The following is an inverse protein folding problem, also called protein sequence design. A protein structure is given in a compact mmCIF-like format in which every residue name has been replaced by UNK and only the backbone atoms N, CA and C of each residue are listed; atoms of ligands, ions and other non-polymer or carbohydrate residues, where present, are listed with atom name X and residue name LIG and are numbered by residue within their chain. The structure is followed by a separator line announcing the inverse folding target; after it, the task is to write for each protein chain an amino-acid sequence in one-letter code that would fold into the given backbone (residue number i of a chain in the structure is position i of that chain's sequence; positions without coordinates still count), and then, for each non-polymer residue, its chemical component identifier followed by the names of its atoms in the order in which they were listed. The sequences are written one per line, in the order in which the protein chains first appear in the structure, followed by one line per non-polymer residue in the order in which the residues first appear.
data_IF_728439253738
#
_entry.id   IF_728439253738
#
_cell.length_a   1.000
_cell.length_b   1.000
_cell.length_c   1.000
_cell.angle_alpha   90.00
_cell.angle_beta   90.00
_cell.angle_gamma   90.00
#
_symmetry.space_group_name_H-M   'P 1'
#
loop_
_entity.id
_entity.type
_entity.pdbx_description
1 polymer ?
#
# COMPACT_ATOMS: atom_id res chain seq x y z
N UNK A 1 -7.32 5.15 14.10
CA UNK A 1 -8.34 4.14 12.91
C UNK A 1 -7.19 4.34 11.75
N UNK A 2 -7.58 3.51 11.16
CA UNK A 2 -6.84 3.62 9.74
C UNK A 2 -7.47 2.87 8.50
N UNK A 3 -7.67 3.40 7.18
CA UNK A 3 -8.28 2.75 6.09
C UNK A 3 -7.51 1.67 5.77
N UNK A 4 -6.41 0.88 6.21
CA UNK A 4 -5.94 -0.24 5.80
C UNK A 4 -5.81 -1.39 6.90
N UNK A 5 -6.60 -1.91 7.33
CA UNK A 5 -6.24 -3.20 8.16
C UNK A 5 -4.68 -3.66 8.30
N UNK A 6 -4.32 -4.25 6.74
CA UNK A 6 -3.03 -4.93 7.14
C UNK A 6 -1.98 -3.93 7.87
N UNK A 7 -2.33 -2.94 8.15
CA UNK A 7 -0.85 -2.20 8.56
C UNK A 7 -0.74 -2.57 10.32
N UNK A 8 -1.98 -3.32 10.65
CA UNK A 8 -2.02 -3.55 12.06
C UNK A 8 -0.64 -3.71 12.62
N UNK A 9 -0.31 -4.23 12.24
CA UNK A 9 0.96 -5.36 13.09
C UNK A 9 2.42 -4.61 12.79
N UNK A 10 2.46 -2.92 11.82
CA UNK A 10 3.06 -2.41 12.04
C UNK A 10 2.90 -1.12 13.12
N UNK A 11 1.88 -0.79 13.15
CA UNK A 11 1.05 0.18 14.36
C UNK A 11 0.94 -1.22 15.57
N UNK A 12 1.37 -1.98 15.93
CA UNK A 12 2.02 -2.93 17.03
C UNK A 12 3.15 -3.07 17.55
N UNK A 13 3.89 -3.28 15.98
CA UNK A 13 5.11 -2.98 16.66
C UNK A 13 6.01 -1.64 17.04
N UNK A 14 5.47 -0.25 16.51
CA UNK A 14 6.17 0.79 16.81
C UNK A 14 5.32 1.44 17.65
N UNK A 15 3.89 0.59 18.09
CA UNK A 15 3.79 0.78 20.04
C UNK A 15 4.37 0.09 21.04
N UNK A 16 5.77 -0.82 20.05
CA UNK A 16 6.25 -1.66 21.09
C UNK A 16 7.57 -0.78 21.16
N UNK A 17 7.92 -0.36 20.23
CA UNK A 17 9.04 0.57 20.44
C UNK A 17 8.75 2.10 21.38
N UNK A 18 7.57 2.51 21.31
CA UNK A 18 7.23 3.83 22.28
C UNK A 18 7.20 3.29 23.05
N UNK A 19 6.07 2.47 23.85
CA UNK A 19 5.70 1.98 25.04
C UNK A 19 6.46 0.83 25.11
N UNK A 20 7.72 0.77 26.03
CA UNK A 20 8.38 -0.49 26.05
C UNK A 20 9.00 0.32 28.13
N UNK A 21 9.20 -0.87 28.81
CA UNK A 21 9.51 -0.91 30.19
C UNK A 21 10.02 0.28 30.72
N UNK A 22 9.80 1.17 31.03
CA UNK A 22 10.59 2.26 31.58
C UNK A 22 10.28 3.53 31.01
N UNK A 23 9.91 3.52 29.70
CA UNK A 23 9.54 4.49 28.96
C UNK A 23 8.48 5.86 29.58
N UNK A 24 7.73 5.02 30.03
CA UNK A 24 6.69 5.46 30.43
C UNK A 24 6.23 6.14 31.71
N UNK A 25 5.38 6.34 32.17
CA UNK A 25 5.14 6.89 33.69
C UNK A 25 4.09 5.63 34.00
N UNK A 26 3.15 4.76 32.87
CA UNK A 26 2.05 3.95 32.86
C UNK A 26 2.75 2.96 32.22
N UNK A 27 1.39 1.85 32.18
CA UNK A 27 2.45 0.51 31.24
C UNK A 27 0.46 0.91 30.32
N UNK A 28 1.02 1.07 29.05
CA UNK A 28 0.02 0.77 28.00
C UNK A 28 -0.28 -0.68 27.38
N UNK A 29 -1.34 -0.71 27.03
CA UNK A 29 -2.00 -2.26 25.90
C UNK A 29 -2.35 -2.00 24.74
N UNK A 30 -1.77 -2.59 24.09
CA UNK A 30 -2.55 -2.60 22.51
C UNK A 30 -2.88 -3.05 21.79
N UNK A 31 -4.67 -3.32 21.89
CA UNK A 31 -5.41 -3.63 21.50
C UNK A 31 -5.85 -3.73 20.26
N UNK A 32 -6.95 -4.45 19.87
CA UNK A 32 -7.19 -4.95 18.52
C UNK A 32 -8.79 -5.99 18.28
N UNK A 33 -9.12 -5.79 17.56
CA UNK A 33 -10.04 -6.83 17.26
C UNK A 33 -9.35 -7.73 16.14
N UNK A 34 -9.67 -9.06 16.14
CA UNK A 34 -9.16 -10.46 15.98
C UNK A 34 -9.46 -10.01 14.29
N UNK A 35 -8.27 -10.60 13.40
CA UNK A 35 -8.01 -10.27 11.92
C UNK A 35 -9.55 -11.07 11.07
N UNK A 36 -9.94 -11.99 11.78
CA UNK A 36 -11.23 -12.62 11.00
C UNK A 36 -12.29 -11.73 11.46
N UNK A 37 -12.62 -10.58 12.04
CA UNK A 37 -13.77 -9.96 12.99
C UNK A 37 -13.86 -9.05 11.50
N UNK A 38 -13.02 -8.43 11.53
CA UNK A 38 -12.57 -7.22 10.52
C UNK A 38 -13.21 -6.96 9.23
N UNK A 39 -13.78 -8.16 8.11
CA UNK A 39 -14.28 -8.56 7.52
C UNK A 39 -15.64 -8.91 7.50
N UNK A 40 -16.03 -9.62 8.27
CA UNK A 40 -17.28 -10.48 8.50
C UNK A 40 -17.78 -9.74 9.89
N UNK A 41 -19.11 -9.76 9.76
CA UNK A 41 -19.63 -9.27 11.18
C UNK A 41 -20.15 -11.01 11.54
N UNK A 42 -19.66 -10.96 12.99
CA UNK A 42 -19.79 -12.06 14.11
C UNK A 42 -20.31 -11.40 15.60
N UNK A 43 -21.48 -11.55 15.51
CA UNK A 43 -22.05 -10.96 16.63
C UNK A 43 -21.18 -11.36 18.01
N UNK A 44 -21.01 -12.67 18.08
CA UNK A 44 -19.80 -12.91 19.09
C UNK A 44 -19.21 -12.46 19.61
N UNK A 45 -18.04 -12.46 18.67
CA UNK A 45 -17.05 -11.66 18.52
C UNK A 45 -16.89 -10.60 18.94
N UNK A 46 -17.97 -9.70 18.29
CA UNK A 46 -18.53 -8.29 18.60
C UNK A 46 -18.53 -7.94 20.14
N UNK A 47 -19.64 -8.98 20.78
CA UNK A 47 -19.57 -8.74 21.74
C UNK A 47 -18.58 -9.19 22.73
N UNK A 48 -17.65 -10.36 22.56
CA UNK A 48 -16.72 -10.81 23.57
C UNK A 48 -16.15 -9.30 23.23
N UNK A 49 -15.65 -8.68 22.52
CA UNK A 49 -14.52 -7.35 21.88
C UNK A 49 -14.70 -6.27 22.65
N UNK A 50 -16.23 -6.11 22.91
CA UNK A 50 -16.68 -4.64 23.56
C UNK A 50 -17.24 -5.14 24.94
N UNK A 51 -17.17 -6.51 25.47
CA UNK A 51 -16.90 -6.82 27.22
C UNK A 51 -15.09 -6.60 27.43
N UNK A 52 -14.35 -6.78 26.41
CA UNK A 52 -13.14 -6.42 26.73
C UNK A 52 -12.58 -4.99 26.84
N UNK A 53 -12.84 -3.92 26.03
CA UNK A 53 -12.90 -3.32 25.87
C UNK A 53 -13.24 -1.84 27.10
N UNK A 54 -14.90 -2.64 27.53
CA UNK A 54 -15.74 -1.90 28.62
C UNK A 54 -14.37 -2.29 30.08
N UNK A 55 -13.69 -3.53 30.18
CA UNK A 55 -13.52 -4.11 31.00
C UNK A 55 -12.06 -3.06 31.33
N UNK A 56 -11.51 -2.96 30.63
CA UNK A 56 -10.07 -2.49 30.35
C UNK A 56 -10.66 -0.84 30.95
N UNK A 57 -11.85 -0.19 30.38
CA UNK A 57 -11.82 1.23 30.58
C UNK A 57 -12.16 1.25 32.16
N UNK A 58 -13.17 0.47 32.62
CA UNK A 58 -13.73 0.19 33.93
C UNK A 58 -12.39 0.22 35.15
N UNK A 59 -11.42 -0.88 34.82
CA UNK A 59 -10.34 -1.27 35.45
C UNK A 59 -8.68 0.12 35.35
N UNK A 60 -9.55 0.90 34.51
CA UNK A 60 -8.66 2.51 34.73
C UNK A 60 -7.67 2.16 33.87
N UNK A 61 -7.04 1.06 33.10
CA UNK A 61 -6.40 0.34 32.20
C UNK A 61 -5.94 1.49 31.24
N UNK A 62 -4.46 1.93 30.77
CA UNK A 62 -4.03 2.78 29.49
C UNK A 62 -4.12 1.68 28.47
N UNK A 63 -4.71 1.87 26.97
CA UNK A 63 -4.95 1.42 26.54
C UNK A 63 -5.01 1.77 24.59
N UNK A 64 -4.24 1.46 23.79
CA UNK A 64 -4.42 2.03 22.56
C UNK A 64 -5.37 0.81 21.61
N UNK A 65 -5.95 1.44 20.74
CA UNK A 65 -7.68 -0.15 20.54
C UNK A 65 -7.54 0.61 18.89
N UNK A 66 -6.62 -0.60 18.10
CA UNK A 66 -6.52 -0.10 16.40
C UNK A 66 -7.95 -0.87 15.93
N UNK A 67 -8.77 -0.03 14.94
CA UNK A 67 -9.38 -0.57 14.38
C UNK A 67 -9.32 0.26 12.94
N UNK A 68 -9.68 -0.35 11.96
CA UNK A 68 -10.32 -0.25 10.52
C UNK A 68 -11.74 0.81 10.30
N UNK A 69 -11.38 1.87 9.60
CA UNK A 69 -12.40 2.57 9.42
C UNK A 69 -13.19 1.78 8.84
N UNK A 70 -12.83 0.69 8.10
CA UNK A 70 -14.12 -0.05 6.85
C UNK A 70 -15.03 -0.96 8.54
N UNK A 71 -14.55 -1.01 8.82
CA UNK A 71 -15.14 -2.07 10.29
C UNK A 71 -15.72 -0.84 11.08
N UNK A 72 -15.65 0.22 11.67
CA UNK A 72 -16.33 1.33 12.03
C UNK A 72 -17.56 2.02 11.16
N UNK A 73 -17.03 2.06 9.93
CA UNK A 73 -18.52 2.22 9.04
C UNK A 73 -19.48 1.19 8.85
N UNK A 74 -19.35 0.39 9.01
CA UNK A 74 -20.09 -0.90 8.82
C UNK A 74 -21.41 -0.81 10.83
N UNK A 75 -20.89 -0.02 11.34
CA UNK A 75 -21.60 0.34 12.63
C UNK A 75 -23.30 1.19 12.83
N UNK A 76 -24.04 0.46 12.97
CA UNK A 76 -25.56 1.35 13.02
C UNK A 76 -25.47 2.41 13.55
N UNK A 77 -24.70 2.99 14.51
CA UNK A 77 -24.34 4.33 15.18
C UNK A 77 -23.75 5.64 14.11
N UNK A 78 -23.12 4.95 12.96
CA UNK A 78 -22.41 5.59 11.80
C UNK A 78 -23.60 5.80 10.56
N UNK A 79 -24.51 5.12 10.91
CA UNK A 79 -25.31 4.44 9.49
C UNK A 79 -25.34 3.63 8.53
N UNK A 80 -24.71 2.76 9.21
CA UNK A 80 -24.11 1.55 8.41
C UNK A 80 -25.10 0.19 9.19
N UNK A 81 -24.68 -1.12 8.47
CA UNK A 81 -25.87 -2.02 8.69
C UNK A 81 -25.84 -2.91 9.99
N UNK A 82 -24.65 -2.90 11.13
CA UNK A 82 -24.55 -3.32 12.18
C UNK A 82 -24.64 -3.34 13.14
N UNK A 83 -24.79 -3.95 14.21
CA UNK A 83 -25.02 -3.48 15.14
C UNK A 83 -23.84 -3.92 15.91
N UNK A 84 -22.63 -3.26 16.21
CA UNK A 84 -21.18 -3.62 16.57
C UNK A 84 -20.57 -2.67 16.75
N UNK A 85 -19.37 -2.55 17.58
CA UNK A 85 -18.73 -1.69 17.95
C UNK A 85 -18.98 -0.55 19.02
N UNK A 86 -20.11 -0.90 19.69
CA UNK A 86 -20.76 -0.26 20.67
C UNK A 86 -20.08 0.36 21.80
N UNK A 87 -19.17 -0.41 22.11
CA UNK A 87 -18.28 -0.20 23.58
C UNK A 87 -17.20 1.11 22.63
N UNK A 88 -16.26 0.89 21.43
CA UNK A 88 -15.39 1.82 20.83
C UNK A 88 -15.88 3.01 20.91
N UNK A 89 -16.76 3.46 20.34
CA UNK A 89 -18.21 4.60 20.20
C UNK A 89 -18.48 5.29 21.92
N UNK A 90 -18.68 4.35 21.91
CA UNK A 90 -19.03 4.95 23.87
C UNK A 90 -18.28 5.64 24.41
N UNK A 91 -16.91 4.93 24.15
CA UNK A 91 -15.79 5.43 25.05
C UNK A 91 -15.31 6.45 25.02
N UNK A 92 -14.65 7.26 26.12
CA UNK A 92 -13.60 8.95 26.10
C UNK A 92 -13.11 8.58 25.37
N UNK A 93 -12.62 8.89 24.35
CA UNK A 93 -11.16 8.77 23.80
C UNK A 93 -10.38 10.52 23.99
N UNK A 94 -8.91 9.97 24.38
CA UNK A 94 -8.36 11.47 24.61
C UNK A 94 -7.65 12.04 23.44
N UNK A 95 -7.75 10.58 22.92
CA UNK A 95 -6.61 10.53 21.28
C UNK A 95 -7.45 10.08 20.13
N UNK A 96 -7.44 10.65 18.98
CA UNK A 96 -8.04 9.87 17.86
C UNK A 96 -6.96 9.86 16.88
N UNK A 97 -6.27 9.15 16.79
CA UNK A 97 -5.33 9.15 15.57
C UNK A 97 -5.51 8.16 14.11
N UNK A 98 -6.09 9.40 12.83
CA UNK A 98 -6.52 8.75 11.97
C UNK A 98 -5.16 8.58 10.42
N UNK A 99 -5.04 7.15 10.67
CA UNK A 99 -4.15 7.22 9.24
C UNK A 99 -4.46 6.81 8.24
N UNK A 100 -3.83 7.27 7.25
CA UNK A 100 -4.14 7.29 5.83
C UNK A 100 -5.02 8.47 5.88
N UNK A 101 -5.39 9.65 6.68
CA UNK A 101 -6.68 10.14 6.21
C UNK A 101 -7.02 10.95 5.25
N UNK A 102 -6.53 11.50 4.06
CA UNK A 102 -6.87 11.30 2.68
C UNK A 102 -7.55 10.36 1.81
N UNK A 103 -7.78 9.00 2.78
CA UNK A 103 -8.12 8.22 1.98
C UNK A 103 -9.71 8.23 2.98
N UNK A 104 -9.73 7.92 3.87
CA UNK A 104 -10.51 7.52 4.85
C UNK A 104 -11.73 8.69 5.32
N UNK A 105 -10.97 9.88 5.17
CA UNK A 105 -12.58 10.74 5.47
C UNK A 105 -12.89 12.10 4.30
N UNK A 106 -12.70 11.78 3.04
CA UNK A 106 -13.30 12.18 1.87
C UNK A 106 -14.71 11.82 1.48
N UNK A 107 -15.58 10.61 2.04
CA UNK A 107 -16.51 10.39 2.09
C UNK A 107 -17.55 10.60 3.60
N UNK A 108 -18.73 10.99 3.43
CA UNK A 108 -19.91 11.44 4.65
C UNK A 108 -19.57 10.34 5.48
N UNK A 109 -19.74 9.01 5.52
CA UNK A 109 -19.57 8.04 6.14
C UNK A 109 -18.21 7.93 7.20
N UNK A 110 -17.22 8.80 6.32
CA UNK A 110 -15.57 8.26 6.97
C UNK A 110 -15.88 9.65 7.71
N UNK A 111 -16.26 10.91 7.78
CA UNK A 111 -16.33 12.01 8.84
C UNK A 111 -17.63 12.08 9.93
N UNK A 112 -18.43 11.00 9.36
CA UNK A 112 -19.52 10.40 10.52
C UNK A 112 -18.72 9.73 11.86
N UNK A 113 -18.13 8.88 11.49
CA UNK A 113 -17.12 8.00 12.51
C UNK A 113 -16.37 8.80 13.26
N UNK A 114 -15.46 9.72 13.06
CA UNK A 114 -14.59 10.37 13.61
C UNK A 114 -15.06 11.46 14.55
N UNK A 115 -16.61 11.65 14.13
CA UNK A 115 -17.46 12.83 14.42
C UNK A 115 -18.23 12.10 15.74
N UNK A 116 -18.43 10.44 15.41
CA UNK A 116 -19.04 9.92 16.10
C UNK A 116 -18.09 9.25 17.48
N UNK A 117 -16.89 9.69 17.51
CA UNK A 117 -15.20 8.92 17.98
C UNK A 117 -15.21 10.24 19.19
N UNK A 118 -15.50 11.50 18.79
CA UNK A 118 -14.83 12.33 18.74
C UNK A 118 -15.57 12.88 20.22
N UNK A 119 -15.16 12.89 21.50
CA UNK A 119 -15.90 14.10 22.50
C UNK A 119 -15.61 15.21 22.73
N UNK A 120 -15.66 16.01 23.65
CA UNK A 120 -15.38 17.48 23.48
C UNK A 120 -13.83 18.06 23.87
N UNK A 121 -13.09 16.97 24.98
CA UNK A 121 -11.90 16.98 24.97
C UNK A 121 -10.64 16.09 24.10
N UNK A 122 -11.43 15.50 22.63
CA UNK A 122 -10.55 14.52 22.57
C UNK A 122 -9.80 14.91 21.33
N UNK A 123 -8.45 14.77 21.13
CA UNK A 123 -7.67 15.64 20.23
C UNK A 123 -7.79 14.77 19.13
N UNK A 124 -7.55 15.13 17.88
CA UNK A 124 -7.79 14.42 16.46
C UNK A 124 -6.37 14.35 15.97
N UNK A 125 -5.73 14.04 15.88
CA UNK A 125 -4.05 13.83 14.79
C UNK A 125 -4.95 12.87 13.60
N UNK A 126 -4.01 13.55 12.53
CA UNK A 126 -4.59 13.43 10.97
C UNK A 126 -3.36 12.87 10.59
N UNK A 127 -2.99 11.68 9.86
CA UNK A 127 -1.67 11.19 9.47
C UNK A 127 -1.61 10.92 7.91
N UNK A 128 -0.88 11.49 6.89
CA UNK A 128 -1.27 11.61 5.54
C UNK A 128 -0.05 11.65 4.96
N UNK A 129 0.80 10.10 4.19
CA UNK A 129 1.99 10.87 3.04
C UNK A 129 1.44 11.48 1.69
N UNK A 130 -0.09 11.85 1.83
CA UNK A 130 -0.34 12.63 0.55
C UNK A 130 -1.49 14.05 1.05
N UNK A 131 -1.27 14.85 1.77
CA UNK A 131 -2.07 15.72 2.65
C UNK A 131 -2.64 16.57 1.68
N UNK A 132 -2.44 16.71 0.43
CA UNK A 132 -2.73 17.62 -0.45
C UNK A 132 -4.38 18.04 -0.47
N UNK A 133 -4.97 16.78 -0.54
CA UNK A 133 -7.00 17.49 0.04
C UNK A 133 -7.40 17.13 1.08
N UNK A 134 -5.69 17.91 2.43
CA UNK A 134 -6.56 17.88 3.82
C UNK A 134 -6.25 19.11 4.28
N UNK A 135 -5.34 19.73 4.04
CA UNK A 135 -4.51 21.12 4.10
C UNK A 135 -5.25 22.14 4.24
N UNK A 136 -6.34 22.37 3.65
CA UNK A 136 -7.58 23.04 3.44
C UNK A 136 -8.19 23.32 4.81
N UNK A 137 -8.36 21.54 5.46
CA UNK A 137 -9.15 21.35 6.47
C UNK A 137 -8.38 21.87 7.86
N UNK A 138 -7.60 22.41 8.24
CA UNK A 138 -6.67 22.48 8.92
C UNK A 138 -5.51 23.84 9.10
N UNK A 139 -5.70 24.88 10.01
CA UNK A 139 -4.89 26.21 10.06
C UNK A 139 -3.24 26.11 10.12
N UNK A 140 -2.55 26.59 9.41
CA UNK A 140 -0.97 26.30 9.51
C UNK A 140 -0.70 26.01 10.60
N UNK A 141 -1.01 26.66 11.86
CA UNK A 141 -0.64 26.20 12.70
C UNK A 141 -0.61 25.17 13.47
N UNK A 142 -1.69 24.48 13.16
CA UNK A 142 -1.89 22.93 13.27
C UNK A 142 -1.23 21.74 12.37
N UNK A 143 -0.49 22.03 11.70
CA UNK A 143 0.01 21.54 10.67
C UNK A 143 1.57 20.64 10.75
N UNK A 144 1.67 20.22 10.52
CA UNK A 144 3.14 19.59 11.42
C UNK A 144 3.86 18.52 9.81
N UNK A 145 4.67 19.61 8.75
CA UNK A 145 5.17 18.59 8.01
C UNK A 145 6.90 17.81 7.72
N UNK A 146 6.90 16.64 7.42
CA UNK A 146 8.27 16.11 7.06
C UNK A 146 8.23 15.42 6.33
N UNK A 147 8.84 16.25 5.10
CA UNK A 147 8.86 15.25 3.28
C UNK A 147 10.47 15.21 3.75
N UNK A 148 10.27 14.44 2.70
CA UNK A 148 11.76 13.92 1.82
C UNK A 148 12.95 15.06 2.00
N UNK A 149 12.38 16.28 1.85
CA UNK A 149 13.90 17.23 1.36
C UNK A 149 14.16 17.65 2.40
N UNK A 150 13.13 17.59 4.08
CA UNK A 150 13.21 17.98 5.04
C UNK A 150 14.54 16.60 5.73
N UNK A 151 14.07 15.22 5.19
CA UNK A 151 14.87 14.48 5.75
C UNK A 151 16.10 14.45 5.00
N UNK A 152 16.78 14.49 3.97
CA UNK A 152 17.56 14.33 3.44
C UNK A 152 18.28 16.01 3.99
N UNK A 153 17.87 16.48 4.11
CA UNK A 153 18.73 17.79 4.93
C UNK A 153 18.86 17.64 6.15
N UNK A 154 17.86 17.07 6.75
CA UNK A 154 18.80 16.53 8.32
C UNK A 154 19.48 15.26 8.27
N UNK A 155 19.62 14.64 7.49
CA UNK A 155 20.75 13.92 7.22
C UNK A 155 21.93 14.14 7.04
N UNK A 156 22.11 15.31 6.08
CA UNK A 156 23.62 16.80 5.89
C UNK A 156 24.09 16.65 7.28
N UNK A 157 22.65 17.38 7.80
CA UNK A 157 23.17 18.40 8.98
C UNK A 157 23.42 17.55 9.77
N UNK A 158 23.25 16.46 10.49
CA UNK A 158 23.65 15.30 11.65
C UNK A 158 25.15 15.30 11.28
N UNK A 159 25.80 14.71 10.33
CA UNK A 159 27.11 15.04 9.98
C UNK A 159 28.16 15.87 10.18
N UNK A 160 27.09 17.30 10.49
CA UNK A 160 28.00 18.34 10.67
C UNK A 160 28.18 18.76 12.16
N UNK A 161 27.34 18.60 12.25
CA UNK A 161 26.69 19.18 13.82
C UNK A 161 27.02 18.02 14.80
N UNK A 162 27.04 16.49 14.62
CA UNK A 162 26.87 15.65 15.41
C UNK A 162 28.23 14.70 14.90
N UNK A 163 30.13 15.36 14.68
CA UNK A 163 30.72 14.63 14.57
C UNK A 163 31.43 13.61 15.71
N UNK A 164 31.38 12.45 14.81
CA UNK A 164 31.41 10.80 15.69
C UNK A 164 30.12 10.55 16.50
N UNK A 165 28.89 11.19 16.00
CA UNK A 165 27.60 10.50 17.02
C UNK A 165 27.24 9.55 15.60
N UNK A 166 26.71 8.63 15.79
CA UNK A 166 25.93 7.75 14.90
C UNK A 166 24.88 8.90 14.20
N UNK A 167 24.77 8.59 12.71
CA UNK A 167 23.33 9.33 12.31
C UNK A 167 22.07 8.43 12.29
N UNK A 168 21.06 9.06 13.13
CA UNK A 168 19.94 8.24 12.64
C UNK A 168 19.35 8.43 11.48
N UNK A 169 19.35 9.19 10.41
CA UNK A 169 18.98 9.17 9.49
C UNK A 169 20.33 8.46 8.18
N UNK A 170 21.18 7.88 8.64
CA UNK A 170 21.94 6.72 8.10
C UNK A 170 21.54 6.15 6.61
N UNK A 171 21.01 5.74 7.28
CA UNK A 171 19.45 4.18 6.35
C UNK A 171 18.96 4.58 5.38
N UNK A 172 18.54 6.04 5.92
CA UNK A 172 17.27 6.53 4.93
C UNK A 172 17.69 6.79 3.25
N UNK A 173 16.84 6.01 2.67
CA UNK A 173 17.76 6.03 0.86
C UNK A 173 17.63 7.37 0.40
N UNK A 174 18.43 7.74 -0.78
CA UNK A 174 17.88 8.81 -1.21
C UNK A 174 17.23 8.16 -2.35
N UNK A 175 16.02 9.19 -3.10
CA UNK A 175 15.04 8.80 -4.33
C UNK A 175 16.26 9.31 -5.66
N UNK A 176 15.76 8.38 -6.66
CA UNK A 176 16.47 8.31 -7.65
C UNK A 176 15.34 8.38 -8.77
N UNK A 177 14.68 9.73 -9.39
CA UNK A 177 13.98 9.11 -10.65
C UNK A 177 14.32 9.07 -11.98
N UNK A 178 14.05 8.04 -12.61
CA UNK A 178 14.70 7.56 -14.25
C UNK A 178 13.32 7.73 -15.11
N UNK A 179 13.66 8.66 -16.18
CA UNK A 179 12.51 8.60 -17.28
C UNK A 179 13.28 7.95 -18.19
N UNK A 180 12.07 6.74 -19.10
CA UNK A 180 12.70 6.24 -20.30
C UNK A 180 11.70 6.93 -21.58
N UNK A 181 12.43 7.00 -22.60
CA UNK A 181 11.53 7.37 -24.10
C UNK A 181 11.29 5.80 -24.40
N UNK A 182 9.70 5.63 -24.44
CA UNK A 182 9.12 4.49 -24.71
C UNK A 182 9.32 4.44 -26.40
N UNK A 183 9.98 5.05 -27.28
CA UNK A 183 10.11 4.63 -28.88
C UNK A 183 8.84 5.09 -29.53
N UNK A 184 9.33 5.12 -30.93
CA UNK A 184 7.91 5.45 -31.88
C UNK A 184 6.86 4.69 -32.08
N UNK A 185 6.83 3.26 -31.63
CA UNK A 185 6.25 2.18 -31.36
C UNK A 185 5.29 2.38 -30.81
N UNK A 186 5.34 2.94 -30.13
CA UNK A 186 4.38 2.96 -28.17
C UNK A 186 3.84 4.45 -28.27
N UNK A 187 4.38 5.38 -29.27
CA UNK A 187 3.83 6.75 -29.60
C UNK A 187 1.59 6.80 -29.81
N UNK A 188 1.35 5.91 -30.76
CA UNK A 188 0.26 5.40 -30.63
C UNK A 188 -0.65 5.31 -29.76
N UNK A 189 0.12 5.27 -28.44
CA UNK A 189 -0.92 5.27 -27.17
C UNK A 189 -1.11 6.37 -26.56
N UNK A 190 -0.10 7.38 -27.18
CA UNK A 190 -0.20 9.07 -26.15
C UNK A 190 -1.23 9.64 -26.89
N UNK A 191 -1.90 10.08 -26.30
CA UNK A 191 -3.13 11.21 -26.78
C UNK A 191 -3.03 12.42 -25.87
N UNK A 192 -3.02 13.44 -26.45
CA UNK A 192 -2.94 15.27 -26.05
C UNK A 192 -4.34 15.37 -25.98
N UNK A 193 -4.20 15.84 -24.46
CA UNK A 193 -4.94 15.88 -23.23
C UNK A 193 -4.67 17.41 -22.38
N UNK A 194 -5.89 18.24 -23.10
CA UNK A 194 -5.73 19.77 -21.86
C UNK A 194 -3.83 20.18 -22.00
N UNK A 195 -2.96 19.90 -23.26
CA UNK A 195 -1.96 20.64 -23.55
C UNK A 195 -0.65 19.67 -22.72
N UNK A 196 -1.20 18.15 -22.10
CA UNK A 196 -0.12 17.46 -21.81
C UNK A 196 -0.11 16.07 -22.71
N UNK A 197 0.89 15.53 -22.57
CA UNK A 197 0.85 14.25 -23.20
C UNK A 197 0.51 13.36 -22.71
N UNK A 198 -0.69 12.73 -22.33
CA UNK A 198 -1.12 11.39 -21.82
C UNK A 198 -0.35 9.88 -22.25
N UNK A 199 0.09 9.01 -21.85
CA UNK A 199 -0.06 7.51 -22.14
C UNK A 199 -1.07 6.61 -21.40
N UNK A 200 -2.07 6.16 -22.35
CA UNK A 200 -2.72 5.37 -22.66
C UNK A 200 -2.47 3.85 -21.56
N UNK A 201 -2.33 3.61 -20.56
CA UNK A 201 -1.91 2.76 -19.61
C UNK A 201 -2.60 1.69 -19.67
N UNK A 202 -4.02 1.45 -19.32
CA UNK A 202 -4.98 0.98 -19.00
C UNK A 202 -5.09 0.14 -20.95
N UNK A 203 -4.89 0.62 -21.60
CA UNK A 203 -5.60 0.47 -23.06
C UNK A 203 -4.17 0.15 -23.73
N UNK A 204 -2.43 -0.15 -23.42
CA UNK A 204 -1.52 -0.72 -23.57
C UNK A 204 -1.73 -1.74 -23.15
N UNK A 205 -1.90 -1.97 -22.02
CA UNK A 205 -2.17 -3.37 -21.26
C UNK A 205 -3.10 -4.00 -20.88
N UNK A 206 -4.55 -4.07 -21.96
CA UNK A 206 -5.91 -4.36 -21.79
C UNK A 206 -5.62 -5.93 -22.33
N UNK A 207 -6.53 -6.48 -21.71
CA UNK A 207 -6.47 -8.21 -21.59
C UNK A 207 -8.25 -8.59 -22.34
N UNK A 208 -7.85 -10.04 -22.95
CA UNK A 208 -8.90 -10.37 -23.61
C UNK A 208 -9.71 -11.00 -22.28
N UNK A 209 -11.19 -10.29 -22.38
CA UNK A 209 -12.24 -10.97 -20.96
C UNK A 209 -13.45 -11.03 -21.32
N UNK A 210 -13.64 -12.12 -21.32
CA UNK A 210 -15.55 -12.46 -21.95
C UNK A 210 -16.50 -11.84 -20.78
N UNK A 211 -15.88 -11.32 -19.68
CA UNK A 211 -16.98 -10.50 -18.69
C UNK A 211 -17.27 -11.54 -17.44
N UNK A 212 -17.99 -10.75 -16.41
CA UNK A 212 -18.02 -11.45 -15.04
C UNK A 212 -18.64 -12.89 -15.38
N UNK A 213 -19.59 -13.12 -16.06
CA UNK A 213 -20.43 -14.22 -16.34
C UNK A 213 -20.43 -15.15 -17.40
N UNK A 214 -18.68 -14.63 -18.36
CA UNK A 214 -18.47 -15.06 -19.02
C UNK A 214 -18.97 -15.25 -20.80
N UNK A 215 -20.06 -13.92 -21.03
CA UNK A 215 -21.28 -13.59 -21.53
C UNK A 215 -20.84 -13.05 -22.89
N UNK A 216 -19.36 -12.53 -23.04
CA UNK A 216 -18.97 -11.84 -24.13
C UNK A 216 -17.87 -12.06 -24.77
N UNK A 217 -18.72 -12.24 -25.89
CA UNK A 217 -17.69 -12.95 -27.31
C UNK A 217 -16.72 -12.30 -27.52
N UNK A 218 -15.53 -13.08 -27.70
CA UNK A 218 -14.12 -12.45 -28.19
C UNK A 218 -13.77 -12.96 -29.25
N UNK A 219 -13.45 -11.71 -30.37
CA UNK A 219 -13.11 -12.38 -31.65
C UNK A 219 -12.27 -13.84 -31.85
N UNK A 220 -12.38 -14.16 -32.96
CA UNK A 220 -12.11 -15.52 -33.24
C UNK A 220 -10.60 -15.64 -33.39
N UNK A 221 -9.59 -15.09 -33.49
CA UNK A 221 -8.14 -14.90 -32.65
C UNK A 221 -7.49 -14.31 -31.55
N UNK A 222 -8.85 -14.17 -30.40
CA UNK A 222 -8.24 -13.75 -29.23
C UNK A 222 -8.44 -14.38 -28.05
N UNK A 223 -7.32 -14.73 -27.01
CA UNK A 223 -7.67 -15.72 -26.28
C UNK A 223 -7.77 -15.06 -24.98
N UNK A 224 -8.64 -15.65 -24.11
CA UNK A 224 -8.97 -15.24 -23.13
C UNK A 224 -7.62 -14.98 -22.27
N UNK A 225 -7.46 -13.78 -21.39
CA UNK A 225 -6.43 -13.86 -20.43
C UNK A 225 -4.98 -13.16 -21.00
N UNK A 226 -5.17 -13.22 -21.85
CA UNK A 226 -4.17 -12.45 -23.30
C UNK A 226 -4.36 -11.12 -23.73
N UNK A 227 -3.20 -10.54 -23.72
CA UNK A 227 -3.13 -9.15 -24.00
C UNK A 227 -3.73 -8.68 -25.28
N UNK A 228 -4.22 -7.32 -25.55
CA UNK A 228 -5.01 -7.25 -26.84
C UNK A 228 -4.34 -6.95 -27.48
N UNK A 229 -2.69 -6.19 -26.89
CA UNK A 229 -1.59 -5.75 -27.18
C UNK A 229 -0.41 -6.50 -27.65
N UNK A 230 -0.40 -7.84 -27.48
CA UNK A 230 0.71 -8.60 -26.99
C UNK A 230 2.16 -8.41 -27.55
N UNK A 231 1.91 -8.24 -28.82
CA UNK A 231 2.93 -7.76 -29.58
C UNK A 231 3.53 -6.35 -28.89
N UNK A 232 2.59 -5.01 -28.44
CA UNK A 232 3.28 -3.99 -28.10
C UNK A 232 3.69 -4.34 -27.01
N UNK A 233 3.43 -5.17 -25.69
CA UNK A 233 4.18 -5.43 -24.66
C UNK A 233 5.30 -6.24 -25.00
N UNK A 234 5.26 -7.09 -25.39
CA UNK A 234 6.37 -7.80 -25.74
C UNK A 234 7.32 -6.68 -26.77
N UNK A 235 6.97 -5.76 -27.10
CA UNK A 235 8.18 -4.84 -27.92
C UNK A 235 8.37 -3.57 -26.70
N UNK A 236 7.91 -3.59 -26.12
CA UNK A 236 8.18 -2.90 -24.62
C UNK A 236 8.99 -3.75 -23.80
N UNK A 237 9.10 -4.97 -23.11
CA UNK A 237 9.75 -5.65 -22.77
C UNK A 237 11.26 -5.94 -23.23
N UNK A 238 11.16 -6.10 -24.76
CA UNK A 238 12.17 -6.04 -25.32
C UNK A 238 13.17 -4.69 -25.26
N UNK A 239 12.49 -3.60 -25.08
CA UNK A 239 13.28 -2.45 -25.09
C UNK A 239 13.80 -2.55 -23.78
N UNK A 240 12.94 -2.74 -22.60
CA UNK A 240 13.80 -2.36 -21.58
C UNK A 240 15.26 -3.23 -21.24
N UNK A 241 15.52 -4.62 -21.98
CA UNK A 241 16.37 -5.50 -22.05
C UNK A 241 17.17 -5.15 -23.19
N UNK A 242 17.33 -3.89 -23.84
CA UNK A 242 17.99 -4.18 -24.66
C UNK A 242 19.37 -3.76 -25.04
N UNK A 243 20.56 -3.97 -25.23
CA UNK A 243 21.43 -3.32 -24.65
C UNK A 243 21.68 -2.77 -25.74
N UNK A 244 22.22 -1.23 -25.58
CA UNK A 244 22.07 0.20 -25.90
C UNK A 244 22.91 0.64 -24.98
N UNK A 245 24.49 1.22 -25.16
CA UNK A 245 24.99 1.84 -24.32
C UNK A 245 24.67 3.49 -24.29
N UNK A 246 23.99 3.88 -24.52
CA UNK A 246 23.59 5.12 -24.95
C UNK A 246 21.93 5.29 -24.40
N UNK A 247 21.14 4.39 -24.46
CA UNK A 247 19.79 4.42 -24.09
C UNK A 247 19.36 4.11 -22.21
N UNK A 248 20.31 3.53 -21.56
CA UNK A 248 20.52 3.98 -20.22
C UNK A 248 19.18 2.84 -19.46
N UNK A 249 18.66 1.56 -20.51
CA UNK A 249 16.99 1.16 -20.08
C UNK A 249 17.69 0.33 -18.96
N UNK A 250 16.30 0.38 -17.91
CA UNK A 250 16.25 -0.03 -16.81
C UNK A 250 16.96 -1.88 -16.45
N UNK A 251 17.12 -2.62 -17.77
CA UNK A 251 17.46 -4.22 -17.58
C UNK A 251 18.36 -3.92 -18.68
N UNK A 252 19.29 -3.40 -19.21
CA UNK A 252 19.62 -3.54 -20.50
C UNK A 252 21.67 -3.80 -20.52
N UNK A 253 21.98 -3.21 -19.09
CA UNK A 253 23.08 -3.93 -18.67
C UNK A 253 23.11 -4.93 -17.34
N UNK A 254 24.14 -5.16 -17.03
CA UNK A 254 24.37 -5.77 -15.48
C UNK A 254 24.44 -4.92 -14.62
N UNK A 255 25.01 -3.63 -14.61
CA UNK A 255 24.94 -2.72 -13.58
C UNK A 255 23.63 -2.15 -13.72
N UNK A 256 22.80 -1.93 -14.61
CA UNK A 256 21.05 -1.55 -14.63
C UNK A 256 20.81 -2.77 -13.56
N UNK A 257 20.48 -4.22 -13.64
CA UNK A 257 19.95 -4.96 -13.28
C UNK A 257 20.66 -5.16 -11.84
N UNK A 258 21.89 -5.14 -11.59
CA UNK A 258 22.12 -4.89 -10.21
C UNK A 258 21.29 -3.78 -9.24
N UNK A 259 21.31 -2.56 -10.13
CA UNK A 259 20.51 -1.27 -9.33
C UNK A 259 19.52 -1.70 -9.43
N UNK A 260 18.52 -2.69 -10.30
CA UNK A 260 17.03 -2.82 -10.20
C UNK A 260 16.63 -4.26 -9.80
N UNK A 261 17.85 -4.76 -8.79
CA UNK A 261 17.50 -6.20 -8.71
C UNK A 261 16.12 -6.48 -7.45
N UNK A 262 15.45 -5.88 -7.12
CA UNK A 262 13.93 -6.48 -7.03
C UNK A 262 13.01 -4.58 -6.95
N UNK A 263 12.09 -4.82 -7.52
CA UNK A 263 11.22 -4.02 -8.16
C UNK A 263 9.81 -4.56 -8.44
N UNK A 264 9.21 -3.23 -7.75
CA UNK A 264 7.24 -3.26 -7.78
C UNK A 264 6.83 -2.56 -8.92
N UNK A 265 6.41 -3.85 -10.25
CA UNK A 265 5.68 -2.95 -10.81
C UNK A 265 4.09 -2.31 -11.09
N UNK A 266 3.86 -1.80 -11.01
CA UNK A 266 2.17 -0.97 -10.87
C UNK A 266 1.85 -1.22 -12.18
N UNK A 267 1.16 -2.33 -12.66
CA UNK A 267 -0.11 -2.79 -13.36
C UNK A 267 -1.57 -2.19 -13.39
N UNK A 268 -2.46 -1.77 -14.44
CA UNK A 268 -3.95 -1.39 -14.49
C UNK A 268 -4.77 -2.33 -13.57
N UNK A 269 -4.52 -3.87 -13.31
CA UNK A 269 -5.52 -4.87 -12.95
C UNK A 269 -5.25 -5.53 -12.38
N UNK A 270 -5.98 -7.25 -11.80
CA UNK A 270 -5.66 -8.13 -11.18
C UNK A 270 -5.36 -8.75 -12.92
N UNK A 271 -6.24 -9.04 -13.75
CA UNK A 271 -5.76 -9.49 -15.24
C UNK A 271 -4.68 -9.27 -15.83
N UNK A 272 -4.28 -7.90 -15.79
CA UNK A 272 -3.39 -7.45 -16.08
C UNK A 272 -1.81 -8.16 -15.77
N UNK A 273 -2.24 -8.23 -14.54
CA UNK A 273 -1.05 -8.98 -13.75
C UNK A 273 -0.64 -10.12 -14.19
N UNK A 274 -2.15 -11.24 -14.01
CA UNK A 274 -1.97 -12.43 -14.85
C UNK A 274 -0.99 -12.60 -15.90
N UNK A 275 -1.71 -11.59 -16.48
CA UNK A 275 -1.14 -11.78 -18.48
C UNK A 275 0.43 -11.04 -18.26
N UNK A 276 0.86 -10.33 -17.39
CA UNK A 276 1.99 -10.23 -17.60
C UNK A 276 3.31 -11.02 -17.02
N UNK A 277 2.70 -11.58 -15.81
CA UNK A 277 3.17 -12.61 -15.05
C UNK A 277 3.40 -14.05 -15.89
N UNK A 278 2.42 -14.76 -16.74
CA UNK A 278 2.57 -15.40 -17.61
C UNK A 278 3.98 -14.50 -18.84
N UNK A 279 3.73 -13.38 -19.33
CA UNK A 279 4.34 -13.28 -20.80
C UNK A 279 5.95 -13.09 -20.07
N UNK A 280 5.87 -12.56 -18.68
CA UNK A 280 7.66 -12.45 -18.29
C UNK A 280 8.44 -13.70 -18.14
N UNK A 281 7.67 -14.83 -17.25
CA UNK A 281 8.36 -15.89 -17.34
C UNK A 281 8.60 -16.86 -18.14
N UNK A 282 7.92 -16.32 -19.70
CA UNK A 282 8.49 -17.00 -21.14
C UNK A 282 9.22 -15.89 -21.48
N UNK A 283 9.54 -14.26 -21.54
CA UNK A 283 10.82 -14.04 -21.82
C UNK A 283 11.98 -14.28 -22.35
N UNK A 284 13.04 -14.13 -22.76
CA UNK A 284 13.82 -14.92 -23.18
C UNK A 284 15.01 -14.28 -21.58
N UNK A 285 14.71 -13.34 -21.43
CA UNK A 285 15.83 -12.21 -20.83
C UNK A 285 14.87 -12.45 -18.71
N UNK A 286 13.92 -11.99 -18.76
CA UNK A 286 12.88 -11.76 -17.59
C UNK A 286 12.78 -13.53 -16.79
N UNK A 287 12.80 -14.72 -17.21
CA UNK A 287 12.14 -15.75 -17.24
C UNK A 287 13.07 -16.30 -16.50
N UNK A 288 15.04 -15.24 -15.60
CA UNK A 288 15.44 -16.01 -15.22
C UNK A 288 15.41 -14.98 -13.67
N UNK A 289 14.18 -14.01 -14.00
CA UNK A 289 14.02 -13.38 -12.74
C UNK A 289 12.93 -14.27 -11.41
N UNK A 290 13.06 -13.89 -10.56
CA UNK A 290 11.30 -14.46 -9.57
C UNK A 290 10.44 -13.00 -10.29
N UNK A 291 9.43 -13.94 -10.51
CA UNK A 291 8.34 -13.19 -10.43
C UNK A 291 7.23 -13.15 -9.54
N UNK A 292 6.84 -12.18 -8.56
CA UNK A 292 5.74 -12.42 -7.56
C UNK A 292 5.25 -11.44 -8.11
N UNK A 293 3.37 -12.11 -8.09
CA UNK A 293 2.10 -11.96 -8.76
C UNK A 293 1.54 -11.56 -7.03
N UNK A 294 1.22 -10.54 -6.59
CA UNK A 294 0.74 -10.48 -5.50
C UNK A 294 -0.75 -9.29 -5.61
N UNK A 295 -1.20 -9.64 -6.89
CA UNK A 295 -2.37 -8.78 -7.46
C UNK A 295 -3.31 -9.76 -7.51
N UNK A 296 -4.84 -8.97 -6.28
CA UNK A 296 -5.78 -10.14 -6.44
C UNK A 296 -5.51 -10.85 -5.22
N UNK A 297 -5.56 -11.90 -6.07
CA UNK A 297 -5.36 -13.61 -5.27
C UNK A 297 -3.68 -14.55 -5.75
N UNK A 298 -3.35 -13.49 -6.57
CA UNK A 298 -2.30 -14.19 -7.17
C UNK A 298 -2.78 -14.56 -8.49
N UNK A 299 -1.22 -15.10 -9.50
CA UNK A 299 -1.80 -16.25 -10.08
C UNK A 299 -1.94 -17.67 -10.19
N UNK A 300 -1.35 -18.52 -11.15
CA UNK A 300 -1.82 -20.54 -10.62
C UNK A 300 0.06 -20.70 -10.34
N UNK A 301 1.04 -19.61 -10.50
CA UNK A 301 2.16 -20.63 -9.62
C UNK A 301 2.55 -19.86 -8.76
N UNK A 302 1.39 -19.21 -7.40
CA UNK A 302 1.39 -19.00 -6.67
C UNK A 302 0.38 -19.77 -5.36
N UNK A 303 -0.49 -20.39 -6.41
CA UNK A 303 -1.61 -21.02 -5.17
C UNK A 303 -1.34 -21.89 -4.04
N UNK A 304 0.47 -22.05 -4.37
CA UNK A 304 1.11 -22.88 -2.70
C UNK A 304 0.89 -21.85 -1.63
N UNK A 305 1.05 -20.63 -2.18
CA UNK A 305 1.43 -19.51 -1.19
C UNK A 305 0.24 -18.58 -0.63
N UNK A 306 -0.56 -19.66 -0.14
CA UNK A 306 -1.99 -19.37 0.22
C UNK A 306 -2.23 -18.01 1.48
N UNK A 307 -1.97 -16.66 0.98
CA UNK A 307 -2.28 -15.68 1.98
C UNK A 307 -1.51 -14.35 2.14
N UNK A 308 -0.37 -14.27 2.42
CA UNK A 308 0.15 -13.11 2.62
C UNK A 308 1.25 -12.72 1.42
N UNK A 309 0.56 -11.69 1.09
CA UNK A 309 1.43 -10.93 -0.31
C UNK A 309 2.82 -10.19 0.24
N UNK A 310 2.97 -10.48 1.27
CA UNK A 310 4.64 -9.89 1.86
C UNK A 310 5.30 -11.00 1.98
N UNK A 311 5.05 -12.41 2.81
CA UNK A 311 5.89 -13.48 2.28
C UNK A 311 6.28 -13.92 1.01
N UNK A 312 5.44 -13.92 0.45
CA UNK A 312 5.78 -14.55 -1.26
C UNK A 312 6.56 -13.55 -1.98
N UNK A 313 6.69 -12.16 -1.28
CA UNK A 313 7.64 -11.15 -1.92
C UNK A 313 9.34 -11.65 -0.91
N UNK A 314 8.93 -11.79 0.19
CA UNK A 314 10.46 -12.25 1.05
C UNK A 314 10.73 -13.33 0.41
N UNK A 315 10.33 -14.30 0.08
CA UNK A 315 10.36 -15.41 -0.54
C UNK A 315 11.20 -15.96 -1.41
N UNK A 316 10.30 -14.73 -2.57
CA UNK A 316 11.43 -14.16 -3.95
C UNK A 316 12.61 -13.71 -3.71
N UNK A 317 12.79 -12.68 -2.92
CA UNK A 317 13.60 -11.87 -2.51
C UNK A 317 15.07 -13.31 -1.83
N UNK A 318 14.89 -14.42 -1.64
CA UNK A 318 15.59 -15.29 -0.88
C UNK A 318 15.82 -16.05 -2.06
N UNK A 319 15.27 -16.56 -3.14
CA UNK A 319 15.28 -17.67 -3.75
C UNK A 319 15.96 -16.59 -5.04
N UNK A 320 15.75 -15.49 -5.55
CA UNK A 320 16.42 -15.00 -6.88
C UNK A 320 17.48 -13.68 -6.67
N UNK A 321 18.11 -13.49 -7.28
CA UNK A 321 19.06 -12.17 -7.24
C UNK A 321 18.55 -11.19 -7.58
N UNK A 322 17.66 -11.66 -8.53
CA UNK A 322 16.66 -10.57 -9.26
C UNK A 322 15.18 -10.89 -8.90
N UNK A 323 14.45 -9.65 -9.00
CA UNK A 323 12.65 -10.62 -9.04
C UNK A 323 11.88 -9.03 -9.27
N UNK A 324 10.98 -9.17 -10.04
CA UNK A 324 10.19 -8.20 -9.96
C UNK A 324 8.72 -8.52 -9.11
N UNK A 325 8.12 -7.47 -8.62
CA UNK A 325 6.89 -8.03 -8.18
C UNK A 325 6.08 -7.33 -8.60
N UNK A 326 4.68 -8.13 -9.41
CA UNK A 326 3.58 -7.39 -9.93
C UNK A 326 2.36 -7.04 -8.93
N UNK A 327 1.86 -5.37 -8.70
CA UNK A 327 0.50 -4.92 -7.59
C UNK A 327 -0.04 -4.20 -8.91
N UNK A 328 -1.07 -4.34 -8.58
CA UNK A 328 -2.51 -3.53 -8.79
C UNK A 328 -2.88 -2.49 -7.76
N UNK A 329 -2.42 -2.30 -6.62
CA UNK A 329 -2.44 -1.87 -4.73
C UNK A 329 -2.55 -2.28 -4.03
N UNK A 330 -2.02 -3.46 -3.74
CA UNK A 330 -1.49 -4.50 -2.71
C UNK A 330 0.09 -3.87 -2.73
N UNK A 331 1.17 -3.71 -1.20
CA UNK A 331 2.28 -2.87 -1.32
C UNK A 331 2.08 -1.74 -1.60
N UNK A 332 1.93 -1.12 -2.36
CA UNK A 332 1.96 0.65 -2.79
C UNK A 332 2.23 1.20 -1.72
N UNK A 333 1.40 1.14 -0.37
CA UNK A 333 1.89 1.98 0.29
C UNK A 333 1.50 1.27 1.89
N UNK A 334 1.73 1.82 3.00
CA UNK A 334 1.91 1.48 4.35
C UNK A 334 3.00 -0.07 4.70
N UNK A 335 3.40 -0.55 3.51
CA UNK A 335 4.67 -1.47 3.88
C UNK A 335 5.59 -1.26 3.50
N UNK A 336 6.77 -1.77 4.65
CA UNK A 336 8.43 -2.01 4.76
C UNK A 336 8.75 -3.12 4.38
N UNK A 337 8.78 -3.36 2.99
CA UNK A 337 9.96 -4.45 2.17
C UNK A 337 11.59 -4.43 3.05
N UNK A 338 12.00 -4.49 3.54
CA UNK A 338 13.47 -4.80 3.88
C UNK A 338 14.28 -6.03 2.91
N UNK A 339 15.24 -5.40 2.62
CA UNK A 339 16.34 -6.79 1.90
C UNK A 339 17.19 -7.37 2.99
#
# INVERSE_FOLDING_TARGET
ATHRPVVDDGWSEDFKKIFFPGNSEHEYHYERKTKDSAYTFDEKTDAENDLKIRKLDKDGTYFVYFASVQDLRGSKIVGGKFNKNNAVFALDWDLIIIDEAHEGTQTELGDNVVEALRKDHAKVLALSGTPFNLLDKFGEDNVYTWDYVMEQKKKTEWDLTHQGDHNPYADLPKMHIFTYDLGEKLKKYVSDEYDTKAFHFREFFRVWYKGPNGNRELPKNAVEGKFVHENDVNAFLNLMVREDTDSGYPYSTQEYRDMFRHTLWMVPGVKEAQALSELLRNHPVFKHFGIANVAGKGDRYEEEHSGDALELVRDTFKNYDHSITLSCGKLTTGVTVKE
#
